data_IF_641758231321
#
_entry.id   IF_641758231321
#
_cell.length_a   1.000
_cell.length_b   1.000
_cell.length_c   1.000
_cell.angle_alpha   90.00
_cell.angle_beta   90.00
_cell.angle_gamma   90.00
#
_symmetry.space_group_name_H-M   'P 1'
#
loop_
_entity.id
_entity.type
_entity.pdbx_description
1 polymer ?
#
# COMPACT_ATOMS: atom_id res chain seq x y z
N UNK A 1 30.07 -3.90 19.67
CA UNK A 1 29.00 -2.76 19.88
C UNK A 1 27.51 -3.21 19.53
N UNK A 2 26.75 -2.28 20.42
CA UNK A 2 25.02 -2.62 19.90
C UNK A 2 24.56 -2.13 19.64
N UNK A 3 23.67 -2.62 19.31
CA UNK A 3 22.55 -2.31 17.62
C UNK A 3 21.50 -2.78 18.20
N UNK A 4 20.39 -1.62 18.65
CA UNK A 4 18.96 -2.02 18.57
C UNK A 4 18.15 -1.71 17.46
N UNK A 5 17.38 -2.50 16.80
CA UNK A 5 16.12 -2.09 16.28
C UNK A 5 14.91 -2.33 16.81
N UNK A 6 13.95 -1.21 16.67
CA UNK A 6 12.93 -0.37 17.01
C UNK A 6 11.88 -1.38 16.20
N UNK A 7 11.37 -2.35 16.03
CA UNK A 7 9.80 -3.01 15.12
C UNK A 7 10.98 -3.79 14.95
N UNK A 8 10.04 -5.57 14.85
CA UNK A 8 10.20 -6.54 14.36
C UNK A 8 9.37 -6.68 12.84
N UNK A 9 9.13 -5.68 12.43
CA UNK A 9 8.58 -5.85 10.81
C UNK A 9 9.51 -6.36 9.91
N UNK A 10 9.18 -6.15 8.58
CA UNK A 10 9.87 -6.19 6.98
C UNK A 10 10.98 -5.72 7.27
N UNK A 11 11.35 -4.42 7.33
CA UNK A 11 12.17 -3.99 7.33
C UNK A 11 12.91 -3.97 8.63
N UNK A 12 12.41 -3.76 9.94
CA UNK A 12 13.76 -4.48 11.19
C UNK A 12 14.10 -5.48 11.31
N UNK A 13 13.79 -6.54 10.72
CA UNK A 13 14.18 -7.87 10.55
C UNK A 13 15.02 -7.74 9.39
N UNK A 14 15.35 -7.24 8.69
CA UNK A 14 15.92 -7.17 7.36
C UNK A 14 17.14 -6.34 7.95
N UNK A 15 16.66 -5.67 8.81
CA UNK A 15 18.01 -4.14 8.81
C UNK A 15 18.94 -4.96 10.06
N UNK A 16 18.07 -5.88 11.00
CA UNK A 16 18.93 -6.67 12.02
C UNK A 16 19.68 -7.68 11.46
N UNK A 17 19.57 -8.73 10.70
CA UNK A 17 19.85 -9.49 9.37
C UNK A 17 21.32 -8.84 8.74
N UNK A 18 21.37 -7.69 8.25
CA UNK A 18 22.32 -7.10 7.87
C UNK A 18 23.19 -6.30 8.58
N UNK A 19 22.51 -6.12 9.87
CA UNK A 19 23.49 -5.53 10.88
C UNK A 19 24.23 -6.26 11.42
N UNK A 20 23.86 -7.99 11.35
CA UNK A 20 24.47 -8.87 12.47
C UNK A 20 26.10 -9.38 11.86
N UNK A 21 26.91 -9.47 12.64
CA UNK A 21 28.24 -10.23 12.47
C UNK A 21 29.23 -10.12 13.72
N UNK A 22 30.02 -10.86 13.45
CA UNK A 22 31.24 -10.91 14.64
C UNK A 22 31.56 -10.06 15.30
N UNK A 23 31.19 -9.70 16.59
CA UNK A 23 31.81 -8.24 17.55
C UNK A 23 30.69 -7.80 17.73
N UNK A 24 29.05 -8.40 16.69
CA UNK A 24 27.62 -7.19 17.32
C UNK A 24 26.91 -7.69 17.91
N UNK A 25 26.35 -7.09 19.11
CA UNK A 25 25.26 -7.69 19.75
C UNK A 25 24.03 -7.10 19.23
N UNK A 26 23.04 -7.64 18.39
CA UNK A 26 21.93 -6.72 17.66
C UNK A 26 20.41 -7.39 18.58
N UNK A 27 19.78 -6.35 18.55
CA UNK A 27 18.64 -6.48 19.27
C UNK A 27 17.21 -5.78 18.93
N UNK A 28 16.43 -7.01 18.62
CA UNK A 28 15.16 -6.21 18.18
C UNK A 28 14.41 -6.10 19.36
N UNK A 29 13.92 -4.60 19.29
CA UNK A 29 12.50 -4.46 20.78
C UNK A 29 11.28 -4.39 19.66
N UNK A 30 10.30 -5.25 19.59
CA UNK A 30 8.86 -5.11 19.16
C UNK A 30 7.57 -5.00 20.43
N UNK A 31 6.92 -4.36 20.32
CA UNK A 31 5.90 -3.90 20.98
C UNK A 31 4.77 -4.83 21.31
N UNK A 32 4.80 -5.90 19.60
CA UNK A 32 3.76 -6.60 19.75
C UNK A 32 4.17 -8.46 20.42
N UNK A 33 3.27 -9.18 20.69
CA UNK A 33 3.62 -10.56 21.39
C UNK A 33 4.53 -11.68 20.29
N UNK A 34 5.02 -10.56 19.18
CA UNK A 34 5.55 -11.62 18.17
C UNK A 34 5.92 -10.66 17.24
N UNK A 35 7.34 -11.22 16.27
CA UNK A 35 7.37 -10.09 15.42
C UNK A 35 6.80 -10.74 13.76
N UNK A 36 6.77 -9.75 12.63
CA UNK A 36 6.34 -10.06 11.64
C UNK A 36 4.69 -10.34 10.99
N UNK A 37 4.03 -9.72 12.27
CA UNK A 37 2.65 -9.84 12.11
C UNK A 37 1.86 -9.70 10.83
N UNK A 38 2.36 -8.66 10.45
CA UNK A 38 2.01 -7.20 9.31
C UNK A 38 2.17 -8.24 7.92
N UNK A 39 3.82 -9.15 8.12
CA UNK A 39 4.20 -9.96 6.88
C UNK A 39 3.05 -11.00 6.12
N UNK A 40 2.34 -11.61 7.49
CA UNK A 40 1.64 -12.97 7.52
C UNK A 40 0.23 -12.24 6.94
N UNK A 41 -0.13 -11.04 6.47
CA UNK A 41 -1.31 -10.60 6.19
C UNK A 41 -0.98 -9.73 4.91
N UNK A 42 0.44 -9.71 4.60
CA UNK A 42 0.63 -9.04 3.04
C UNK A 42 -0.10 -10.14 1.71
N UNK A 43 -0.75 -9.72 0.59
CA UNK A 43 -0.54 -10.75 -0.31
C UNK A 43 -2.10 -11.21 -0.61
N UNK A 44 -2.71 -11.13 0.55
CA UNK A 44 -3.95 -12.36 0.88
C UNK A 44 -2.99 -13.30 1.62
N UNK A 45 -2.41 -13.28 2.11
CA UNK A 45 -1.31 -14.35 3.14
C UNK A 45 -0.30 -14.91 2.19
N UNK A 46 -0.07 -14.63 0.85
CA UNK A 46 0.30 -15.25 0.08
C UNK A 46 1.73 -14.37 0.05
N UNK A 47 2.28 -13.08 0.38
CA UNK A 47 3.28 -12.26 0.79
C UNK A 47 4.35 -11.61 -0.56
N UNK A 48 3.41 -10.57 -1.21
CA UNK A 48 4.24 -10.46 -2.24
C UNK A 48 5.13 -9.65 -2.11
N UNK A 49 6.49 -10.35 -2.28
CA UNK A 49 7.98 -10.10 -1.61
C UNK A 49 8.14 -8.74 -2.70
N UNK A 50 8.22 -8.44 -3.49
CA UNK A 50 8.76 -7.78 -4.36
C UNK A 50 7.98 -7.72 -6.24
N UNK A 51 8.30 -6.83 -7.55
CA UNK A 51 8.27 -6.61 -8.59
C UNK A 51 9.48 -6.72 -9.33
N UNK A 52 9.52 -7.42 -10.37
CA UNK A 52 10.28 -7.42 -11.63
C UNK A 52 10.41 -6.22 -12.76
N UNK A 53 8.84 -5.72 -12.51
CA UNK A 53 8.30 -4.48 -13.59
C UNK A 53 8.74 -3.51 -12.10
N UNK A 54 10.15 -3.68 -11.75
CA UNK A 54 10.19 -2.44 -11.25
C UNK A 54 10.82 -1.12 -11.67
N UNK A 55 10.25 0.56 -10.79
CA UNK A 55 10.56 1.23 -11.34
C UNK A 55 10.36 2.23 -9.86
N UNK A 56 11.02 3.30 -10.09
CA UNK A 56 11.05 4.64 -8.84
C UNK A 56 9.46 5.20 -8.90
N UNK A 57 9.08 5.06 -10.78
CA UNK A 57 8.05 5.78 -10.83
C UNK A 57 6.63 4.80 -9.86
N UNK A 58 7.04 3.99 -9.83
CA UNK A 58 5.67 3.16 -8.95
C UNK A 58 5.83 3.79 -6.98
N UNK A 59 6.73 4.82 -6.98
CA UNK A 59 6.37 4.97 -5.75
C UNK A 59 6.11 6.91 -5.54
N UNK A 60 6.00 6.97 -4.13
CA UNK A 60 5.50 8.42 -3.57
C UNK A 60 6.54 8.80 -2.50
N UNK A 61 7.23 9.85 -2.79
CA UNK A 61 8.20 10.55 -1.32
C UNK A 61 7.83 11.78 -2.00
N UNK A 62 7.98 12.72 -0.82
CA UNK A 62 8.20 14.52 -0.83
C UNK A 62 9.85 14.34 -1.87
N UNK A 63 10.78 13.45 -1.83
CA UNK A 63 12.20 13.85 -2.32
C UNK A 63 12.19 12.17 -3.46
N UNK A 64 11.42 12.15 -4.33
CA UNK A 64 11.31 10.98 -4.99
C UNK A 64 12.53 10.79 -6.13
N UNK A 65 13.18 12.42 -6.26
CA UNK A 65 14.37 11.99 -6.91
C UNK A 65 15.35 11.32 -6.62
N UNK A 66 15.26 10.98 -5.09
CA UNK A 66 16.21 10.45 -4.71
C UNK A 66 16.48 8.79 -4.51
N UNK A 67 15.72 8.61 -4.76
CA UNK A 67 14.85 6.80 -4.56
C UNK A 67 15.83 6.34 -5.70
N UNK A 68 16.54 6.69 -6.88
CA UNK A 68 17.04 5.87 -7.68
C UNK A 68 18.37 5.60 -7.08
N UNK A 69 18.73 6.40 -6.31
CA UNK A 69 20.13 6.30 -5.84
C UNK A 69 20.10 5.56 -4.27
N UNK A 70 19.15 5.11 -3.39
CA UNK A 70 18.95 4.61 -2.88
C UNK A 70 18.77 2.86 -3.25
N UNK A 71 17.74 2.91 -4.06
CA UNK A 71 17.74 1.54 -4.75
C UNK A 71 18.63 1.10 -5.14
N UNK A 72 19.44 1.30 -5.87
CA UNK A 72 20.63 0.80 -6.48
C UNK A 72 21.39 0.31 -5.40
N UNK A 73 21.61 1.06 -4.27
CA UNK A 73 22.50 -0.19 -3.37
C UNK A 73 21.82 -1.43 -2.61
N UNK A 74 20.53 -1.24 -3.05
CA UNK A 74 20.49 -2.90 -3.16
C UNK A 74 18.61 -3.19 -3.80
N UNK A 75 18.98 -3.42 -4.64
CA UNK A 75 18.05 -3.58 -6.40
C UNK A 75 16.57 -4.62 -5.77
N UNK A 76 16.17 -5.07 -6.80
CA UNK A 76 15.62 -5.82 -6.51
C UNK A 76 16.15 -7.74 -7.03
N UNK A 77 16.90 -7.46 -7.83
CA UNK A 77 18.07 -8.87 -7.67
C UNK A 77 18.53 -9.07 -6.57
N UNK A 78 19.10 -8.22 -5.76
CA UNK A 78 19.60 -8.11 -4.38
C UNK A 78 18.86 -8.86 -3.34
N UNK A 79 17.90 -8.54 -3.46
CA UNK A 79 16.19 -8.62 -2.62
C UNK A 79 15.85 -10.01 -3.01
N UNK A 80 16.10 -10.81 -4.55
CA UNK A 80 15.87 -12.41 -4.88
C UNK A 80 17.07 -13.12 -4.11
N UNK A 81 18.17 -12.80 -4.26
CA UNK A 81 19.48 -13.27 -3.95
C UNK A 81 19.57 -13.61 -2.29
N UNK A 82 19.13 -12.52 -1.39
CA UNK A 82 18.84 -12.17 -0.27
C UNK A 82 18.07 -13.56 0.57
N UNK A 83 16.84 -13.47 -0.10
CA UNK A 83 16.11 -14.42 0.06
C UNK A 83 16.18 -15.93 -0.23
N UNK A 84 16.71 -16.51 -1.61
CA UNK A 84 17.33 -17.62 -1.85
C UNK A 84 18.52 -17.82 -1.23
N UNK A 85 19.39 -16.82 -0.75
CA UNK A 85 20.29 -17.35 0.36
C UNK A 85 19.62 -17.80 1.81
N UNK A 86 18.77 -17.20 2.22
CA UNK A 86 17.76 -17.98 3.46
C UNK A 86 17.20 -19.00 3.06
N UNK A 87 17.20 -19.54 2.07
CA UNK A 87 16.53 -20.82 1.74
C UNK A 87 15.34 -20.97 0.79
N UNK A 88 14.72 -19.51 0.99
CA UNK A 88 13.49 -19.36 0.12
C UNK A 88 13.57 -19.36 -1.11
N UNK A 89 12.65 -20.16 -1.87
CA UNK A 89 12.36 -20.50 -3.28
C UNK A 89 11.53 -19.18 -3.40
N UNK A 90 11.43 -18.82 -4.68
CA UNK A 90 10.72 -17.64 -5.08
C UNK A 90 10.11 -18.31 -6.66
N UNK A 91 8.56 -17.88 -6.90
CA UNK A 91 8.07 -17.61 -8.17
C UNK A 91 7.94 -16.60 -8.64
N UNK A 92 7.96 -16.30 -9.72
CA UNK A 92 7.11 -14.95 -10.40
C UNK A 92 5.90 -15.07 -10.82
N UNK A 93 4.76 -14.37 -11.11
CA UNK A 93 3.37 -14.34 -11.98
C UNK A 93 3.57 -12.79 -12.24
N UNK A 94 3.37 -12.89 -13.60
CA UNK A 94 2.75 -11.36 -13.54
C UNK A 94 3.52 -10.05 -13.71
N UNK A 95 5.06 -10.10 -13.35
CA UNK A 95 5.95 -9.53 -12.43
C UNK A 95 5.87 -9.43 -10.92
N UNK A 96 4.77 -10.26 -10.37
CA UNK A 96 4.48 -10.12 -9.05
C UNK A 96 5.93 -11.23 -8.27
N UNK A 97 6.33 -11.00 -7.48
CA UNK A 97 7.36 -12.05 -6.79
C UNK A 97 6.77 -12.78 -5.04
N UNK A 98 6.42 -14.35 -5.26
CA UNK A 98 6.02 -14.47 -4.37
C UNK A 98 6.90 -15.73 -3.90
N UNK A 99 6.66 -16.39 -2.83
CA UNK A 99 7.27 -18.03 -2.01
C UNK A 99 6.40 -18.51 -3.00
N UNK A 100 7.38 -19.85 -3.21
CA UNK A 100 7.46 -21.09 -4.33
C UNK A 100 5.76 -21.57 -3.64
N UNK A 101 5.75 -21.63 -2.42
CA UNK A 101 4.51 -22.17 -1.68
C UNK A 101 3.80 -21.53 -1.71
N UNK A 102 3.52 -19.92 -2.22
CA UNK A 102 2.02 -18.78 -1.88
C UNK A 102 2.11 -18.74 -0.44
N UNK A 103 2.86 -19.07 0.54
CA UNK A 103 2.50 -18.74 1.98
C UNK A 103 3.31 -17.72 2.25
N UNK A 104 2.92 -16.39 3.21
CA UNK A 104 3.24 -15.73 3.75
C UNK A 104 4.48 -15.99 4.78
N UNK A 105 3.83 -17.04 5.52
CA UNK A 105 4.71 -18.23 6.91
C UNK A 105 5.50 -18.52 6.37
N UNK A 106 5.90 -18.76 5.18
CA UNK A 106 7.49 -19.55 4.59
C UNK A 106 8.67 -18.09 4.94
N UNK A 107 8.02 -17.14 4.50
CA UNK A 107 8.71 -15.77 4.27
C UNK A 107 8.81 -15.87 6.52
N UNK A 108 8.03 -15.30 6.74
CA UNK A 108 8.56 -15.22 8.25
C UNK A 108 9.24 -16.44 8.44
N UNK A 109 9.13 -17.28 8.40
CA UNK A 109 10.16 -18.06 9.17
C UNK A 109 11.45 -18.47 8.33
N UNK A 110 12.01 -18.57 7.44
CA UNK A 110 13.52 -18.39 6.99
C UNK A 110 14.05 -17.10 7.46
N UNK A 111 13.31 -15.91 7.58
CA UNK A 111 13.71 -14.88 8.31
C UNK A 111 13.86 -14.80 9.84
N UNK A 112 12.91 -15.83 10.65
CA UNK A 112 13.40 -15.90 12.48
C UNK A 112 14.32 -17.24 12.43
N UNK A 113 14.46 -18.09 11.46
CA UNK A 113 15.51 -18.87 11.74
C UNK A 113 17.07 -18.28 10.71
N UNK A 114 17.00 -17.56 10.32
CA UNK A 114 18.44 -16.81 10.06
C UNK A 114 18.92 -15.49 11.24
N UNK A 115 17.62 -14.87 11.79
CA UNK A 115 17.74 -14.16 12.67
C UNK A 115 18.39 -14.83 14.45
N UNK A 116 17.80 -16.02 14.52
CA UNK A 116 18.53 -17.19 15.41
C UNK A 116 19.72 -17.82 15.03
N UNK A 117 20.11 -18.04 13.80
CA UNK A 117 21.14 -18.32 13.13
C UNK A 117 22.39 -17.04 13.58
N UNK A 118 22.21 -15.69 13.37
CA UNK A 118 22.92 -15.20 13.82
C UNK A 118 23.30 -14.54 14.99
N UNK A 119 22.27 -15.13 16.14
CA UNK A 119 21.92 -14.87 17.66
C UNK A 119 21.31 -13.72 17.58
N UNK A 120 20.77 -13.35 16.66
CA UNK A 120 20.20 -11.74 17.07
C UNK A 120 19.27 -11.80 18.55
N UNK A 121 18.98 -11.40 19.45
CA UNK A 121 17.99 -11.36 20.54
C UNK A 121 16.60 -10.41 19.84
N UNK A 122 15.79 -11.14 20.27
CA UNK A 122 14.60 -10.29 19.91
C UNK A 122 13.57 -10.47 21.11
N UNK A 123 13.46 -9.47 21.74
CA UNK A 123 12.70 -9.26 22.42
C UNK A 123 10.95 -8.23 22.00
N UNK A 124 10.20 -9.10 22.69
CA UNK A 124 8.30 -9.03 22.04
C UNK A 124 7.68 -8.70 23.60
N UNK A 125 6.90 -7.91 23.42
CA UNK A 125 5.73 -6.91 24.25
C UNK A 125 6.46 -5.53 24.82
N UNK A 126 7.88 -5.44 24.09
CA UNK A 126 8.57 -4.05 24.29
C UNK A 126 7.95 -2.82 23.47
N UNK A 127 6.99 -2.00 24.27
CA UNK A 127 6.67 -0.69 24.08
C UNK A 127 7.76 0.51 24.35
N UNK A 128 7.83 0.80 23.64
CA UNK A 128 8.96 1.95 23.56
C UNK A 128 8.56 3.36 24.26
N UNK A 129 8.73 3.97 24.97
CA UNK A 129 7.94 4.91 25.72
C UNK A 129 9.16 6.21 25.76
N UNK A 130 10.39 6.17 25.22
CA UNK A 130 11.08 7.51 25.05
C UNK A 130 12.76 7.36 24.84
N UNK A 131 13.18 7.63 23.97
CA UNK A 131 14.55 7.06 23.30
C UNK A 131 15.31 8.62 23.28
N UNK A 132 16.39 8.59 24.32
CA UNK A 132 17.15 9.73 24.40
C UNK A 132 18.93 9.42 24.30
N UNK A 133 19.69 10.27 23.21
CA UNK A 133 20.99 10.03 23.21
C UNK A 133 21.69 10.93 24.26
N UNK A 134 22.84 9.85 24.87
CA UNK A 134 23.56 10.69 26.22
C UNK A 134 24.62 10.08 26.26
N UNK A 135 25.80 10.44 26.51
CA UNK A 135 26.90 9.92 26.87
C UNK A 135 27.32 8.81 25.73
N UNK A 136 27.30 9.60 24.31
CA UNK A 136 27.22 8.79 23.47
C UNK A 136 26.81 7.15 22.83
N UNK A 137 25.44 7.21 23.64
CA UNK A 137 24.91 5.95 23.63
C UNK A 137 23.27 6.19 23.41
N UNK A 138 22.09 5.43 22.68
CA UNK A 138 20.99 5.74 22.76
C UNK A 138 20.46 5.10 23.83
N UNK A 139 19.91 5.76 24.89
CA UNK A 139 19.45 5.14 26.35
C UNK A 139 17.38 5.05 25.63
N UNK A 140 17.24 4.07 25.63
CA UNK A 140 15.63 3.91 25.03
C UNK A 140 14.70 2.86 26.24
N UNK A 141 13.82 3.54 26.91
CA UNK A 141 12.92 3.34 27.75
C UNK A 141 11.77 2.38 27.33
N UNK A 142 11.62 1.26 27.85
CA UNK A 142 10.77 0.11 27.27
C UNK A 142 9.78 -0.29 28.84
N UNK A 143 8.61 -0.16 28.47
CA UNK A 143 7.47 -0.59 29.01
C UNK A 143 7.19 -1.99 28.54
N UNK A 144 6.91 -2.84 29.34
CA UNK A 144 6.63 -4.58 29.76
C UNK A 144 6.21 -5.17 30.45
N UNK A 145 5.02 -5.43 30.40
CA UNK A 145 4.09 -5.95 31.74
C UNK A 145 4.06 -5.39 32.93
N UNK A 146 3.85 -3.57 32.76
CA UNK A 146 4.30 -2.56 34.12
C UNK A 146 5.45 -2.81 34.36
N UNK A 147 6.26 -3.10 33.87
CA UNK A 147 7.95 -2.67 34.36
C UNK A 147 8.55 -2.26 33.30
N UNK A 148 9.18 -1.90 34.11
CA UNK A 148 10.27 -0.06 33.28
C UNK A 148 11.82 -0.94 32.92
N UNK A 149 12.42 -0.88 31.90
CA UNK A 149 13.60 -1.10 31.86
C UNK A 149 14.42 0.00 30.91
N UNK A 150 15.51 0.11 30.81
CA UNK A 150 16.52 0.65 30.14
C UNK A 150 17.30 -0.12 29.23
N UNK A 151 16.93 0.35 27.59
CA UNK A 151 18.29 -0.64 27.37
C UNK A 151 19.75 0.45 26.64
N UNK A 152 20.82 0.28 26.45
CA UNK A 152 21.60 1.13 25.93
C UNK A 152 22.48 0.46 24.63
N UNK A 153 22.21 0.80 23.24
CA UNK A 153 22.60 0.71 22.42
C UNK A 153 23.94 2.18 21.76
N UNK A 154 24.82 1.64 20.71
CA UNK A 154 25.54 2.51 20.15
C UNK A 154 25.24 3.04 19.02
N UNK A 155 23.89 2.02 18.29
CA UNK A 155 23.77 2.19 17.21
C UNK A 155 22.28 2.31 17.41
N UNK A 156 21.34 2.88 16.50
CA UNK A 156 19.77 2.62 16.39
C UNK A 156 19.11 3.07 15.71
N UNK A 157 18.44 1.54 15.03
CA UNK A 157 17.51 1.38 13.92
C UNK A 157 15.99 1.70 13.72
N UNK A 158 15.37 2.95 13.70
CA UNK A 158 14.01 3.06 14.08
C UNK A 158 13.22 2.14 12.87
N UNK A 159 12.43 1.34 12.78
CA UNK A 159 11.74 0.58 11.68
C UNK A 159 10.24 0.12 12.46
N UNK A 160 9.79 1.02 13.06
CA UNK A 160 8.67 1.08 13.88
C UNK A 160 7.07 1.01 12.56
N UNK A 161 8.00 0.95 11.42
CA UNK A 161 6.67 1.38 10.34
C UNK A 161 5.30 2.27 10.62
N UNK A 162 4.41 1.82 9.86
CA UNK A 162 3.56 3.27 9.77
C UNK A 162 2.20 2.94 10.47
N UNK A 163 0.88 3.52 10.13
CA UNK A 163 -0.04 3.41 11.03
C UNK A 163 -1.27 2.34 10.57
N UNK A 164 -0.63 1.64 9.22
CA UNK A 164 -1.78 1.04 8.60
C UNK A 164 -2.00 -0.28 9.10
N UNK A 165 -3.17 -0.89 9.38
CA UNK A 165 -3.69 -1.97 9.92
C UNK A 165 -4.01 -1.88 11.23
N UNK A 166 -3.31 -0.49 12.18
CA UNK A 166 -3.82 -0.06 13.34
C UNK A 166 -5.41 0.00 13.27
N UNK A 167 -5.94 -0.39 14.48
CA UNK A 167 -7.21 0.27 15.30
C UNK A 167 -7.27 1.62 15.52
N UNK A 168 -8.54 2.01 15.50
CA UNK A 168 -8.70 3.53 15.86
C UNK A 168 -7.64 3.98 16.86
N UNK A 169 -8.33 3.29 17.87
CA UNK A 169 -7.64 3.30 19.69
C UNK A 169 -5.75 2.98 19.60
N UNK A 170 -5.40 2.68 18.60
CA UNK A 170 -3.97 1.95 18.74
C UNK A 170 -3.09 2.90 17.90
N UNK A 171 -2.23 3.45 18.98
CA UNK A 171 -1.22 4.69 18.54
C UNK A 171 0.00 3.86 17.86
N UNK A 172 0.43 4.42 16.97
CA UNK A 172 1.50 4.37 16.07
C UNK A 172 2.92 5.46 16.30
N UNK A 173 3.40 4.73 17.47
CA UNK A 173 4.43 5.53 18.42
C UNK A 173 5.66 5.77 17.55
N UNK A 174 5.81 5.71 16.23
CA UNK A 174 6.60 6.07 15.42
C UNK A 174 7.41 7.38 15.31
N UNK A 175 6.44 7.97 14.64
CA UNK A 175 6.53 9.29 14.12
C UNK A 175 7.08 10.29 15.55
N UNK A 176 6.33 9.88 16.90
CA UNK A 176 6.45 10.49 17.95
C UNK A 176 8.08 10.57 18.84
N UNK A 177 8.38 9.30 18.58
CA UNK A 177 10.49 8.57 18.73
C UNK A 177 11.04 9.61 17.60
N UNK A 178 10.46 9.76 16.04
CA UNK A 178 11.14 10.73 15.67
C UNK A 178 11.59 12.02 15.77
N UNK A 179 10.26 12.48 16.05
CA UNK A 179 9.93 13.62 16.58
C UNK A 179 10.67 14.25 17.53
N UNK A 180 10.80 12.99 18.35
CA UNK A 180 12.37 13.11 19.44
C UNK A 180 13.52 13.41 19.30
N UNK A 181 13.93 13.41 18.06
CA UNK A 181 15.11 13.50 17.39
C UNK A 181 15.28 14.87 16.33
N UNK A 182 13.92 15.57 16.57
CA UNK A 182 13.67 16.96 15.65
C UNK A 182 13.54 16.96 14.15
N UNK A 183 12.91 15.31 14.01
CA UNK A 183 12.94 15.29 12.86
C UNK A 183 11.74 15.85 12.25
N UNK A 184 11.56 15.98 10.93
CA UNK A 184 10.52 16.49 10.22
C UNK A 184 9.64 15.62 9.94
N UNK A 185 8.14 15.65 10.28
CA UNK A 185 7.18 14.40 9.40
C UNK A 185 6.35 15.17 8.87
N UNK A 186 5.85 14.50 7.79
CA UNK A 186 4.50 14.56 7.24
C UNK A 186 3.33 13.74 8.04
N UNK A 187 1.76 13.84 8.57
CA UNK A 187 0.59 13.02 9.34
C UNK A 187 0.96 11.60 8.32
N UNK A 188 1.01 10.60 8.75
CA UNK A 188 0.04 9.26 8.23
C UNK A 188 -1.16 9.93 7.61
N UNK A 189 -1.47 9.22 6.62
CA UNK A 189 -2.73 9.18 5.55
C UNK A 189 -2.74 7.66 5.24
N UNK A 190 -4.14 7.27 5.30
CA UNK A 190 -4.18 5.80 4.74
C UNK A 190 -4.03 5.61 3.18
N UNK A 191 -3.05 4.83 2.20
CA UNK A 191 -2.94 4.49 0.67
C UNK A 191 -3.07 3.19 0.72
N UNK A 192 -3.45 2.60 -0.31
CA UNK A 192 -3.78 1.31 -0.72
C UNK A 192 -5.15 1.15 0.21
N UNK A 193 -6.30 2.17 0.11
CA UNK A 193 -7.45 1.73 1.00
C UNK A 193 -8.78 2.03 0.04
N UNK A 194 -10.01 1.51 0.52
CA UNK A 194 -11.45 1.56 -0.01
C UNK A 194 -11.68 2.43 -0.23
N UNK A 195 -12.62 3.16 -1.08
CA UNK A 195 -13.07 4.52 -1.11
C UNK A 195 -14.37 4.84 -1.21
N UNK A 196 -15.12 5.77 -0.18
CA UNK A 196 -16.35 5.67 0.08
C UNK A 196 -17.05 6.62 -0.62
N UNK A 197 -18.27 6.35 -1.11
CA UNK A 197 -19.10 7.04 -2.24
C UNK A 197 -20.36 7.70 -1.43
N UNK A 198 -21.11 8.69 -1.66
CA UNK A 198 -21.90 9.56 -1.34
C UNK A 198 -23.42 8.31 -2.08
N UNK A 199 -23.35 7.82 -3.13
CA UNK A 199 -24.47 7.15 -3.99
C UNK A 199 -25.23 6.19 -3.43
N UNK A 200 -26.47 6.26 -3.16
CA UNK A 200 -27.32 5.43 -2.40
C UNK A 200 -27.19 3.76 -2.89
N UNK A 201 -27.18 4.06 -4.62
CA UNK A 201 -27.52 3.18 -5.66
C UNK A 201 -26.59 2.18 -5.40
N UNK A 202 -25.05 2.15 -4.77
CA UNK A 202 -24.32 1.23 -4.80
C UNK A 202 -24.38 0.21 -3.59
N UNK A 203 -26.01 0.25 -2.74
CA UNK A 203 -25.84 -0.58 -2.04
C UNK A 203 -26.55 -2.07 -2.81
N UNK A 204 -27.12 -1.57 -4.25
CA UNK A 204 -27.72 -2.46 -5.40
C UNK A 204 -26.71 -3.30 -5.77
N UNK A 205 -24.97 -2.42 -6.16
CA UNK A 205 -24.70 -3.56 -6.61
C UNK A 205 -23.36 -3.94 -6.28
N UNK A 206 -23.26 -4.14 -4.53
CA UNK A 206 -22.58 -4.61 -3.74
C UNK A 206 -22.10 -6.50 -4.18
N UNK A 207 -20.79 -6.12 -4.14
CA UNK A 207 -20.33 -7.75 -4.46
C UNK A 207 -20.12 -7.64 -6.08
N UNK A 208 -20.62 -6.50 -6.95
CA UNK A 208 -20.19 -6.77 -8.43
C UNK A 208 -18.70 -6.63 -8.32
N UNK A 209 -18.01 -7.65 -9.31
CA UNK A 209 -16.51 -7.38 -9.76
C UNK A 209 -16.57 -7.56 -11.37
N UNK A 210 -15.79 -6.39 -11.68
CA UNK A 210 -15.85 -6.08 -13.33
C UNK A 210 -14.49 -5.50 -13.08
N UNK A 211 -13.90 -5.49 -14.89
CA UNK A 211 -13.05 -4.81 -15.61
C UNK A 211 -13.54 -3.68 -15.81
N UNK A 212 -12.71 -2.40 -15.18
CA UNK A 212 -13.39 -0.98 -15.41
C UNK A 212 -12.01 -0.27 -15.15
N UNK A 213 -12.17 1.01 -15.98
CA UNK A 213 -11.23 1.77 -16.65
C UNK A 213 -11.68 3.15 -15.13
N UNK A 214 -11.09 3.53 -14.39
CA UNK A 214 -11.30 4.52 -13.35
C UNK A 214 -10.68 5.88 -13.59
N UNK A 215 -11.43 6.72 -13.86
CA UNK A 215 -10.94 8.40 -13.62
C UNK A 215 -11.39 9.16 -12.62
N UNK A 216 -10.12 9.46 -11.19
CA UNK A 216 -10.26 10.04 -10.62
C UNK A 216 -9.75 11.53 -10.57
N UNK A 217 -10.67 12.62 -10.93
CA UNK A 217 -10.91 14.20 -10.69
C UNK A 217 -10.60 14.59 -9.86
N UNK A 218 -9.25 15.49 -9.43
CA UNK A 218 -8.90 16.07 -8.26
C UNK A 218 -8.87 17.65 -8.91
N UNK A 219 -8.98 19.00 -7.69
CA UNK A 219 -8.66 19.77 -8.07
C UNK A 219 -7.61 20.55 -9.74
N UNK A 220 -6.39 19.58 -9.56
CA UNK A 220 -5.32 20.20 -10.34
C UNK A 220 -4.86 18.77 -11.06
N UNK A 221 -5.44 17.79 -11.07
CA UNK A 221 -5.19 16.52 -11.85
C UNK A 221 -6.08 15.58 -11.79
N UNK A 222 -5.89 14.82 -12.87
CA UNK A 222 -6.51 13.83 -13.41
C UNK A 222 -6.04 12.63 -13.21
N UNK A 223 -6.04 11.66 -12.44
CA UNK A 223 -5.35 10.13 -12.30
C UNK A 223 -6.50 9.32 -12.86
N UNK A 224 -5.75 8.22 -13.55
CA UNK A 224 -6.33 6.83 -14.76
C UNK A 224 -5.71 5.61 -14.11
N UNK A 225 -6.45 4.43 -13.77
CA UNK A 225 -5.96 3.43 -13.20
C UNK A 225 -7.02 2.48 -14.30
N UNK A 226 -6.56 1.05 -14.47
CA UNK A 226 -7.65 -0.08 -15.21
C UNK A 226 -7.26 -1.01 -14.28
N UNK A 227 -8.45 -1.90 -14.50
CA UNK A 227 -8.23 -3.46 -13.65
C UNK A 227 -9.33 -4.05 -13.08
N UNK A 228 -9.59 -5.05 -12.57
CA UNK A 228 -10.62 -5.18 -11.74
C UNK A 228 -11.04 -4.32 -10.33
N UNK A 229 -12.32 -4.00 -10.79
CA UNK A 229 -13.02 -2.89 -9.87
C UNK A 229 -13.79 -3.45 -9.08
N UNK A 230 -14.19 -3.12 -7.62
CA UNK A 230 -14.82 -3.93 -6.91
C UNK A 230 -15.61 -3.09 -6.47
N UNK A 231 -17.31 -3.29 -7.22
CA UNK A 231 -18.10 -2.56 -6.20
C UNK A 231 -19.05 -2.78 -4.98
N UNK A 232 -19.14 -2.02 -3.74
CA UNK A 232 -19.35 -2.31 -2.55
C UNK A 232 -21.00 -1.51 -2.07
N UNK A 233 -21.12 -1.76 -0.68
CA UNK A 233 -22.42 -1.06 -0.02
C UNK A 233 -22.26 0.26 0.01
N UNK A 234 -20.78 0.16 0.46
CA UNK A 234 -20.35 2.16 0.82
C UNK A 234 -19.10 2.68 -0.38
N UNK A 235 -19.04 2.09 -1.42
CA UNK A 235 -18.46 2.83 -2.61
C UNK A 235 -17.44 1.97 -3.62
N UNK A 236 -16.21 1.93 -3.57
CA UNK A 236 -15.45 1.23 -4.97
C UNK A 236 -14.39 0.65 -3.73
N UNK A 237 -13.76 -0.56 -4.26
CA UNK A 237 -12.54 -1.19 -4.08
C UNK A 237 -12.03 -1.92 -5.75
N UNK A 238 -10.82 -2.20 -5.37
CA UNK A 238 -10.09 -3.23 -5.98
C UNK A 238 -8.51 -2.78 -6.42
N UNK A 239 -8.22 -3.52 -7.24
CA UNK A 239 -6.07 -2.68 -7.17
C UNK A 239 -6.35 -1.37 -7.87
N UNK A 240 -7.28 -1.07 -8.84
CA UNK A 240 -6.93 0.01 -9.45
C UNK A 240 -7.52 1.53 -8.37
N UNK A 241 -8.89 1.20 -7.65
CA UNK A 241 -8.75 1.92 -6.51
C UNK A 241 -8.04 2.15 -5.74
N UNK A 242 -7.09 0.99 -5.40
CA UNK A 242 -6.46 1.57 -4.43
C UNK A 242 -4.99 2.06 -4.96
N UNK A 243 -4.86 1.69 -5.97
CA UNK A 243 -4.10 2.59 -6.87
C UNK A 243 -3.99 4.11 -6.93
N UNK A 244 -5.87 4.31 -6.98
CA UNK A 244 -6.10 5.75 -6.81
C UNK A 244 -6.10 6.69 -5.61
N UNK A 245 -6.35 5.64 -4.53
CA UNK A 245 -6.81 5.77 -3.51
C UNK A 245 -5.88 7.17 -2.26
N UNK A 246 -4.04 6.85 -2.54
CA UNK A 246 -3.69 7.55 -2.21
C UNK A 246 -3.59 9.02 -2.29
N UNK A 247 -3.67 9.57 -3.88
CA UNK A 247 -3.96 10.79 -4.25
C UNK A 247 -5.68 11.15 -3.92
N UNK A 248 -6.69 10.30 -3.84
CA UNK A 248 -8.29 10.55 -3.56
C UNK A 248 -7.76 10.96 -1.95
N UNK A 249 -7.08 10.48 -0.94
CA UNK A 249 -7.11 10.91 0.55
C UNK A 249 -6.22 11.80 0.42
N UNK A 250 -5.59 12.04 -0.03
CA UNK A 250 -4.84 13.60 0.09
C UNK A 250 -5.69 15.08 -0.59
N UNK A 251 -6.23 14.77 -1.89
CA UNK A 251 -7.13 15.42 -2.31
C UNK A 251 -8.10 15.70 -1.27
N UNK A 252 -8.35 14.94 -0.78
CA UNK A 252 -9.77 15.06 0.63
C UNK A 252 -9.54 16.00 1.71
N UNK A 253 -8.35 15.97 1.80
CA UNK A 253 -7.36 16.97 3.31
C UNK A 253 -8.11 18.29 2.69
N UNK A 254 -8.15 18.70 1.06
CA UNK A 254 -8.41 20.16 0.66
C UNK A 254 -9.71 19.94 0.22
N UNK A 255 -10.55 19.11 -0.32
CA UNK A 255 -12.05 18.90 -0.84
C UNK A 255 -12.68 18.06 -0.35
N UNK A 256 -14.23 18.76 -0.16
CA UNK A 256 -15.21 17.83 0.65
C UNK A 256 -15.50 16.65 -0.21
N UNK A 257 -15.32 16.72 -1.52
CA UNK A 257 -15.83 15.49 -2.28
C UNK A 257 -14.65 15.41 -3.57
N UNK A 258 -14.67 14.42 -5.04
CA UNK A 258 -14.26 14.42 -5.49
C UNK A 258 -14.85 13.55 -6.50
N UNK A 259 -15.03 13.84 -8.14
CA UNK A 259 -15.54 13.42 -9.16
C UNK A 259 -14.83 12.02 -9.68
N UNK A 260 -15.19 10.96 -9.39
CA UNK A 260 -14.98 9.62 -10.12
C UNK A 260 -15.79 8.95 -11.45
N UNK A 261 -15.17 8.81 -12.50
CA UNK A 261 -15.82 8.09 -13.64
C UNK A 261 -15.53 6.80 -13.85
N UNK A 262 -16.55 6.15 -13.56
CA UNK A 262 -15.87 4.08 -13.76
C UNK A 262 -16.71 3.97 -15.61
N UNK A 263 -15.03 3.46 -16.41
CA UNK A 263 -15.43 2.91 -17.43
C UNK A 263 -15.54 1.21 -17.65
N UNK A 264 -17.40 0.89 -18.14
CA UNK A 264 -17.14 -0.32 -17.61
C UNK A 264 -16.76 -1.39 -18.66
N UNK A 265 -16.69 -0.77 -19.63
CA UNK A 265 -15.97 -0.98 -20.64
C UNK A 265 -15.00 -0.89 -21.65
N UNK A 266 -13.80 -0.89 -20.63
CA UNK A 266 -12.11 -0.23 -21.65
C UNK A 266 -11.81 -0.99 -22.51
N UNK A 267 -12.19 -1.73 -22.93
CA UNK A 267 -12.08 -2.39 -24.39
C UNK A 267 -12.55 -1.89 -25.47
N UNK A 268 -13.28 -1.11 -25.49
CA UNK A 268 -14.08 -0.14 -26.16
C UNK A 268 -13.46 1.07 -26.30
N UNK A 269 -13.07 1.63 -27.60
CA UNK A 269 -13.05 3.08 -27.62
C UNK A 269 -14.64 3.75 -27.70
N UNK A 270 -15.03 5.14 -27.61
CA UNK A 270 -16.05 5.59 -27.79
C UNK A 270 -17.04 5.64 -28.76
N UNK A 271 -16.19 5.37 -29.96
CA UNK A 271 -16.64 5.25 -31.36
C UNK A 271 -17.05 3.56 -31.15
N UNK A 272 -16.38 2.93 -31.63
CA UNK A 272 -16.64 1.54 -31.69
C UNK A 272 -17.50 0.96 -30.77
N UNK A 273 -17.81 1.89 -29.54
CA UNK A 273 -19.22 1.85 -28.72
C UNK A 273 -20.21 2.17 -28.88
N UNK A 274 -20.29 3.38 -29.64
CA UNK A 274 -21.72 3.87 -30.69
C UNK A 274 -22.05 3.08 -31.75
N UNK A 275 -20.49 2.64 -32.25
CA UNK A 275 -20.95 1.68 -33.69
C UNK A 275 -21.58 0.40 -33.18
N UNK A 276 -21.26 -0.23 -32.05
CA UNK A 276 -21.96 -1.71 -31.27
C UNK A 276 -23.56 -1.14 -30.97
N UNK A 277 -23.30 0.00 -30.25
CA UNK A 277 -24.83 0.39 -30.06
C UNK A 277 -26.11 0.36 -31.00
N UNK A 278 -25.70 1.06 -32.44
CA UNK A 278 -26.52 0.70 -33.56
C UNK A 278 -26.11 -0.28 -34.07
N UNK A 279 -25.59 -1.70 -33.99
CA UNK A 279 -25.69 -2.67 -34.27
C UNK A 279 -26.15 -3.81 -33.76
N UNK A 280 -26.56 -3.03 -32.34
CA UNK A 280 -27.51 -3.70 -31.41
C UNK A 280 -28.72 -3.22 -31.83
N UNK A 281 -28.86 -1.89 -32.04
CA UNK A 281 -30.05 -1.17 -31.95
C UNK A 281 -31.12 -1.71 -33.07
N UNK A 282 -30.12 -1.81 -34.73
CA UNK A 282 -30.94 -2.99 -35.66
C UNK A 282 -31.18 -4.39 -35.73
N UNK A 283 -30.40 -5.00 -34.33
CA UNK A 283 -30.28 -6.51 -34.13
C UNK A 283 -31.70 -6.81 -33.22
N UNK A 284 -32.06 -5.45 -32.09
CA UNK A 284 -32.67 -5.78 -30.99
C UNK A 284 -33.56 -4.74 -31.20
N UNK A 285 -33.91 -4.24 -31.70
CA UNK A 285 -34.93 -2.33 -31.97
C UNK A 285 -36.15 -2.80 -31.03
N UNK A 286 -36.79 -4.09 -31.23
CA UNK A 286 -38.21 -4.39 -31.26
C UNK A 286 -38.02 -5.10 -29.50
N UNK A 287 -36.56 -5.38 -28.58
CA UNK A 287 -36.39 -5.96 -27.50
C UNK A 287 -36.75 -4.99 -26.40
N UNK A 288 -36.85 -5.63 -25.29
CA UNK A 288 -36.89 -4.42 -23.84
C UNK A 288 -35.55 -3.98 -23.98
N UNK A 289 -35.46 -3.06 -23.05
CA UNK A 289 -34.28 -1.90 -22.82
C UNK A 289 -33.50 -3.06 -21.54
N UNK A 290 -33.79 -4.01 -20.97
CA UNK A 290 -33.18 -5.30 -20.26
C UNK A 290 -32.63 -5.87 -20.95
N UNK A 291 -33.41 -6.63 -22.36
CA UNK A 291 -32.94 -7.27 -23.48
C UNK A 291 -31.67 -6.64 -24.14
N UNK A 292 -31.46 -5.51 -24.27
CA UNK A 292 -30.91 -4.60 -25.32
C UNK A 292 -29.70 -4.37 -25.12
N UNK A 293 -29.22 -4.19 -23.46
CA UNK A 293 -28.25 -4.61 -22.80
C UNK A 293 -27.79 -5.78 -22.20
N UNK A 294 -28.33 -6.64 -22.13
CA UNK A 294 -27.85 -7.91 -21.95
C UNK A 294 -26.45 -8.57 -22.75
N UNK A 295 -25.72 -8.93 -21.77
CA UNK A 295 -24.62 -9.40 -22.44
C UNK A 295 -23.62 -8.12 -22.96
N UNK A 296 -23.52 -7.13 -22.09
CA UNK A 296 -22.40 -5.48 -22.26
C UNK A 296 -21.96 -5.38 -20.82
N UNK A 297 -22.56 -5.43 -20.23
CA UNK A 297 -22.00 -5.26 -18.56
C UNK A 297 -22.96 -6.38 -17.23
N UNK A 298 -22.23 -6.39 -16.46
CA UNK A 298 -23.23 -6.84 -15.40
C UNK A 298 -24.37 -6.99 -14.99
N UNK A 299 -25.33 -7.52 -15.22
CA UNK A 299 -26.77 -7.22 -15.09
C UNK A 299 -27.38 -6.16 -14.12
N UNK A 300 -26.60 -6.69 -12.75
CA UNK A 300 -27.29 -5.64 -11.36
C UNK A 300 -26.58 -3.76 -12.37
N UNK A 301 -25.32 -3.28 -13.25
CA UNK A 301 -25.46 -2.23 -13.51
C UNK A 301 -26.05 -1.79 -14.14
N UNK A 302 -26.78 -2.30 -15.37
CA UNK A 302 -27.73 -2.02 -16.46
C UNK A 302 -28.88 -1.68 -15.32
N UNK A 303 -29.75 -2.51 -14.84
CA UNK A 303 -30.41 -2.41 -13.50
C UNK A 303 -30.72 -0.78 -12.95
N UNK A 304 -29.09 -0.40 -12.47
CA UNK A 304 -29.09 0.59 -11.38
C UNK A 304 -29.28 2.07 -12.85
N UNK A 305 -28.05 1.53 -13.66
CA UNK A 305 -28.42 2.52 -14.89
C UNK A 305 -29.81 3.22 -15.07
N UNK A 306 -30.55 1.90 -15.76
CA UNK A 306 -32.17 2.28 -16.12
C UNK A 306 -32.68 2.75 -15.00
N UNK A 307 -32.24 2.51 -14.01
CA UNK A 307 -33.19 3.15 -12.30
C UNK A 307 -32.37 4.75 -12.71
N UNK A 308 -31.81 4.90 -12.41
CA UNK A 308 -30.81 6.72 -12.33
C UNK A 308 -31.55 7.31 -13.28
N UNK A 309 -31.56 6.76 -14.68
CA UNK A 309 -32.73 7.54 -15.64
C UNK A 309 -34.13 7.16 -15.77
N UNK A 310 -34.18 6.51 -14.83
CA UNK A 310 -36.08 6.86 -14.81
C UNK A 310 -36.43 5.64 -15.61
N UNK A 311 -35.79 4.55 -16.23
CA UNK A 311 -35.95 3.90 -17.68
C UNK A 311 -36.61 2.56 -17.10
N UNK A 312 -38.10 2.09 -17.40
CA UNK A 312 -38.68 0.40 -16.70
C UNK A 312 -37.45 -0.51 -17.50
N UNK A 313 -37.70 -1.43 -17.08
CA UNK A 313 -36.51 -2.62 -17.90
C UNK A 313 -37.65 -2.83 -19.01
N UNK A 314 -38.43 -3.06 -18.39
CA UNK A 314 -39.71 -3.41 -19.40
C UNK A 314 -39.97 -2.41 -21.09
N UNK A 315 -39.79 -1.23 -21.16
CA UNK A 315 -39.63 -0.49 -21.85
C UNK A 315 -39.06 -1.08 -22.98
N UNK A 316 -39.57 -0.34 -24.02
CA UNK A 316 -39.11 -1.02 -25.51
C UNK A 316 -38.11 -0.06 -26.02
N UNK A 317 -36.82 -0.64 -26.88
CA UNK A 317 -35.73 0.30 -27.32
C UNK A 317 -36.46 1.11 -28.49
N UNK A 318 -37.77 0.71 -29.31
CA UNK A 318 -38.28 1.75 -30.36
C UNK A 318 -38.68 2.77 -29.17
N UNK A 319 -39.13 3.42 -28.05
CA UNK A 319 -39.48 4.27 -27.65
C UNK A 319 -38.51 5.33 -27.23
N UNK A 320 -37.36 4.86 -27.74
CA UNK A 320 -36.28 6.06 -27.40
C UNK A 320 -35.58 6.35 -28.90
N UNK A 321 -35.00 7.65 -29.08
CA UNK A 321 -34.25 7.72 -30.31
C UNK A 321 -33.11 7.29 -30.42
N UNK A 322 -32.52 7.65 -31.25
CA UNK A 322 -31.47 6.72 -31.37
C UNK A 322 -29.83 7.92 -30.50
N UNK A 323 -29.95 8.93 -30.10
CA UNK A 323 -29.50 10.25 -29.51
C UNK A 323 -29.63 9.67 -28.25
N UNK A 324 -31.01 9.00 -27.72
CA UNK A 324 -31.13 8.80 -26.56
C UNK A 324 -30.58 7.15 -26.18
N UNK A 325 -30.60 6.86 -26.78
CA UNK A 325 -30.14 5.67 -26.88
C UNK A 325 -28.13 5.36 -26.64
N UNK A 326 -27.53 6.05 -27.62
CA UNK A 326 -26.12 6.47 -27.67
C UNK A 326 -25.78 7.13 -25.85
N UNK A 327 -26.57 8.56 -25.99
CA UNK A 327 -26.48 9.08 -24.88
C UNK A 327 -26.75 7.50 -23.32
N UNK A 328 -27.72 7.45 -23.09
CA UNK A 328 -27.21 6.00 -22.27
C UNK A 328 -26.36 4.71 -22.30
N UNK A 329 -26.23 4.64 -23.55
CA UNK A 329 -25.03 3.49 -23.84
C UNK A 329 -23.94 4.20 -23.39
N UNK A 330 -23.31 5.74 -23.79
CA UNK A 330 -22.46 6.30 -23.07
C UNK A 330 -22.12 6.60 -21.61
N UNK A 331 -22.99 6.76 -20.89
CA UNK A 331 -23.10 6.03 -19.25
C UNK A 331 -22.21 5.37 -18.52
N UNK A 332 -22.24 4.02 -19.54
CA UNK A 332 -21.51 3.04 -19.06
C UNK A 332 -19.67 3.48 -19.51
N UNK A 333 -19.83 3.94 -20.06
CA UNK A 333 -18.04 4.36 -20.23
C UNK A 333 -17.64 5.74 -19.66
N UNK A 334 -18.64 6.54 -18.68
CA UNK A 334 -18.76 7.37 -18.04
C UNK A 334 -19.54 7.16 -17.13
N UNK A 335 -19.67 6.45 -16.20
CA UNK A 335 -20.29 6.31 -15.11
C UNK A 335 -19.78 7.39 -13.54
N UNK A 336 -20.75 8.13 -13.49
CA UNK A 336 -20.14 8.97 -12.32
C UNK A 336 -20.12 8.68 -10.90
N UNK A 337 -19.75 8.84 -10.05
CA UNK A 337 -19.65 8.47 -8.52
C UNK A 337 -18.53 9.52 -8.23
N UNK A 338 -19.38 9.89 -6.78
CA UNK A 338 -19.02 10.80 -5.88
C UNK A 338 -18.07 10.74 -5.01
N UNK A 339 -16.64 10.05 -4.44
CA UNK A 339 -15.84 10.03 -3.27
C UNK A 339 -15.47 10.81 -2.10
N UNK A 340 -16.26 10.86 -1.20
CA UNK A 340 -16.92 11.30 -0.20
C UNK A 340 -16.01 11.35 1.17
N UNK A 341 -15.13 10.46 1.17
CA UNK A 341 -13.79 9.57 1.80
C UNK A 341 -13.56 7.96 2.01
N UNK A 342 -12.33 7.87 2.61
CA UNK A 342 -12.03 6.61 2.60
C UNK A 342 -12.37 5.67 4.08
N UNK A 343 -11.91 4.43 3.72
CA UNK A 343 -12.18 3.39 4.63
C UNK A 343 -10.77 3.78 6.16
N UNK A 344 -10.90 3.29 7.51
CA UNK A 344 -9.80 3.46 8.35
C UNK A 344 -8.61 3.23 7.93
N UNK A 345 -7.25 3.50 8.68
CA UNK A 345 -6.15 2.43 8.73
C UNK A 345 -6.33 1.06 8.85
N UNK A 346 -7.46 0.59 9.74
CA UNK A 346 -7.22 -0.61 10.01
C UNK A 346 -7.02 -1.77 8.64
N UNK A 347 -7.90 -1.01 7.74
CA UNK A 347 -8.50 -1.42 6.01
C UNK A 347 -7.15 -0.82 4.97
N UNK A 348 -6.36 -0.14 5.54
CA UNK A 348 -5.29 0.48 5.08
C UNK A 348 -4.33 -0.53 4.36
N UNK A 349 -3.35 -1.08 3.29
CA UNK A 349 -2.50 -1.95 3.32
C UNK A 349 -0.97 -0.93 3.66
N UNK A 350 -1.13 0.29 3.32
CA UNK A 350 0.09 1.51 3.60
C UNK A 350 -0.22 2.69 3.78
N UNK A 351 0.51 3.64 4.72
CA UNK A 351 0.42 4.88 4.68
C UNK A 351 1.09 5.86 3.69
N UNK A 352 0.73 6.88 3.30
CA UNK A 352 1.69 7.81 2.91
C UNK A 352 1.98 8.86 3.91
N UNK A 353 2.89 9.59 3.76
CA UNK A 353 3.61 10.30 4.95
C UNK A 353 4.81 9.60 5.80
N UNK A 354 5.01 10.28 6.77
CA UNK A 354 6.07 9.62 7.79
C UNK A 354 7.19 10.79 7.65
N UNK A 355 8.36 10.05 8.50
CA UNK A 355 9.28 10.85 8.64
C UNK A 355 10.17 11.51 7.14
N UNK A 356 10.14 12.87 6.52
CA UNK A 356 10.55 12.98 5.09
C UNK A 356 12.40 12.76 4.90
N UNK A 357 12.23 11.89 3.69
CA UNK A 357 13.33 11.09 3.33
C UNK A 357 14.54 12.49 3.11
N UNK A 358 13.88 13.46 3.26
CA UNK A 358 15.65 14.40 3.41
C UNK A 358 16.38 14.85 4.75
N UNK A 359 15.56 14.21 5.93
CA UNK A 359 15.68 14.06 6.98
C UNK A 359 17.17 12.82 7.61
N UNK A 360 17.35 11.80 6.33
CA UNK A 360 17.90 10.76 6.83
C UNK A 360 19.40 11.28 4.90
N UNK A 361 20.07 10.76 5.61
CA UNK A 361 21.29 10.55 3.99
C UNK A 361 21.06 9.41 3.23
N UNK A 362 21.47 8.85 2.05
CA UNK A 362 21.27 7.90 1.31
C UNK A 362 21.68 6.61 1.90
N UNK A 363 22.48 6.37 3.14
CA UNK A 363 23.07 5.83 3.70
C UNK A 363 21.46 5.22 5.03
N UNK A 364 20.29 5.92 5.07
CA UNK A 364 19.56 6.26 5.81
C UNK A 364 19.64 6.11 7.18
N UNK A 365 21.03 7.14 7.37
CA UNK A 365 21.46 7.66 8.93
C UNK A 365 20.54 9.16 9.13
N UNK A 366 20.50 9.60 9.97
CA UNK A 366 19.75 10.45 10.31
C UNK A 366 20.76 11.52 10.23
N UNK A 367 20.68 12.94 9.76
CA UNK A 367 21.04 13.89 9.27
C UNK A 367 22.19 14.98 10.54
N UNK A 368 21.02 15.13 11.18
CA UNK A 368 21.25 15.26 12.76
C UNK A 368 21.76 14.75 13.98
N UNK A 369 21.55 13.53 13.86
CA UNK A 369 21.81 12.30 14.92
C UNK A 369 22.69 11.81 14.45
N UNK A 370 24.00 11.43 14.84
CA UNK A 370 24.73 10.21 14.34
C UNK A 370 24.11 9.04 15.08
N UNK A 371 24.19 7.85 14.12
CA UNK A 371 24.57 6.97 14.67
C UNK A 371 22.68 6.32 15.12
N UNK A 372 22.13 6.88 14.39
CA UNK A 372 20.77 6.82 13.94
C UNK A 372 20.39 6.55 12.56
N UNK A 373 19.44 5.72 12.41
CA UNK A 373 19.02 5.09 11.43
C UNK A 373 17.80 4.99 11.10
N UNK A 374 16.47 5.03 10.05
CA UNK A 374 15.90 4.98 9.90
C UNK A 374 15.24 3.87 8.64
N UNK A 375 14.41 3.15 8.70
CA UNK A 375 13.81 2.13 7.64
C UNK A 375 12.58 1.79 7.43
N UNK A 376 11.70 1.25 6.59
CA UNK A 376 10.78 0.87 6.21
C UNK A 376 9.77 2.17 6.07
N UNK A 377 8.40 1.81 6.29
CA UNK A 377 7.34 2.61 6.07
C UNK A 377 7.19 3.83 6.89
N UNK A 378 8.20 4.22 7.90
CA UNK A 378 8.48 5.18 8.66
C UNK A 378 8.58 6.34 7.83
N UNK A 379 9.38 6.35 6.99
CA UNK A 379 10.34 6.69 6.14
C UNK A 379 8.96 7.41 5.24
N UNK A 380 8.82 8.59 4.66
CA UNK A 380 7.83 9.11 3.76
C UNK A 380 8.06 8.40 2.31
N UNK A 381 7.70 7.37 2.15
CA UNK A 381 8.07 6.71 0.66
C UNK A 381 7.08 5.27 0.66
N UNK A 382 6.06 5.67 -0.20
CA UNK A 382 4.76 4.86 -0.12
C UNK A 382 4.74 4.10 -1.50
N UNK A 383 4.49 2.62 -2.19
CA UNK A 383 4.73 1.91 -3.43
C UNK A 383 3.54 1.88 -3.61
N UNK A 384 2.98 1.48 -5.09
CA UNK A 384 1.86 0.97 -5.60
C UNK A 384 1.62 -0.51 -4.87
N UNK A 385 0.36 -0.82 -5.15
CA UNK A 385 -0.09 -2.43 -5.14
C UNK A 385 1.12 -3.48 -5.53
N UNK A 386 1.71 -4.40 -5.53
CA UNK A 386 2.30 -5.19 -6.29
C UNK A 386 3.74 -5.70 -5.74
N UNK A 387 3.87 -5.62 -4.50
CA UNK A 387 5.31 -5.65 -4.00
C UNK A 387 6.41 -4.89 -3.63
N UNK A 388 5.87 -3.65 -4.24
CA UNK A 388 6.75 -2.20 -4.28
C UNK A 388 7.08 -2.02 -2.93
N UNK A 389 6.42 -1.88 -1.62
CA UNK A 389 6.15 -1.56 -0.18
C UNK A 389 7.23 -2.69 0.42
N UNK A 390 7.06 -4.20 0.46
CA UNK A 390 7.89 -4.89 0.56
C UNK A 390 9.17 -4.84 0.03
N UNK A 391 9.52 -4.45 -0.80
CA UNK A 391 10.61 -3.91 -1.85
C UNK A 391 11.34 -2.72 -0.78
N UNK A 392 10.93 -1.63 -0.06
CA UNK A 392 11.43 -0.78 0.21
C UNK A 392 11.73 -0.86 1.58
N UNK A 393 10.96 -2.21 1.94
CA UNK A 393 11.09 -2.38 3.57
C UNK A 393 12.32 -3.19 3.18
N UNK A 394 12.73 -3.87 2.39
CA UNK A 394 14.29 -5.10 2.49
C UNK A 394 15.23 -3.75 1.99
N UNK A 395 14.86 -3.24 1.12
CA UNK A 395 15.81 -2.28 0.55
C UNK A 395 16.40 -1.06 1.89
N UNK A 396 15.39 -0.59 2.35
CA UNK A 396 15.82 0.48 3.64
C UNK A 396 16.15 -0.33 4.87
N UNK A 397 15.53 -1.58 4.91
CA UNK A 397 16.45 -2.06 5.95
C UNK A 397 17.91 -2.67 5.51
N UNK A 398 17.95 -3.70 4.74
CA UNK A 398 19.22 -3.65 4.62
C UNK A 398 20.44 -2.47 4.44
N UNK A 399 19.98 -1.41 3.69
CA UNK A 399 20.77 -0.29 3.44
C UNK A 399 20.84 0.31 5.43
N UNK A 400 20.11 0.69 5.92
CA UNK A 400 20.25 0.84 7.38
C UNK A 400 20.60 -0.07 8.20
N UNK A 401 20.58 -1.61 8.16
CA UNK A 401 21.50 -2.33 8.95
C UNK A 401 23.07 -2.42 8.52
N UNK A 402 23.44 -2.42 7.24
CA UNK A 402 25.25 -2.22 6.96
C UNK A 402 25.47 -0.94 7.67
N UNK A 403 24.97 -0.51 7.31
CA UNK A 403 25.61 1.14 7.88
C UNK A 403 25.34 1.52 9.37
N UNK A 404 24.81 0.87 9.99
CA UNK A 404 24.26 0.54 11.62
C UNK A 404 25.44 -0.07 11.77
N UNK A 405 25.80 -1.40 11.36
CA UNK A 405 27.32 -2.20 11.28
C UNK A 405 28.64 -1.98 11.22
N UNK A 406 28.41 -0.26 10.37
CA UNK A 406 29.61 0.01 9.86
C UNK A 406 30.45 -0.44 8.65
N UNK A 407 29.64 -1.68 7.97
CA UNK A 407 29.83 -2.14 7.01
C UNK A 407 29.58 -1.13 5.49
N UNK A 408 30.62 -0.78 4.62
CA UNK A 408 30.44 -0.35 3.72
C UNK A 408 30.61 -1.43 2.70
N UNK A 409 29.85 -1.07 0.96
CA UNK A 409 29.95 -2.41 0.00
C UNK A 409 31.34 -2.78 -0.22
#
# INVERSE_FOLDING_TARGET
MKIGSIGGGASGMAAALAASGQGLDVTILEKNDRIGKKILVTGNGKCNLSNLAFSTDCYHSGAKERLPGIFKQFTVSDTLDFFHELGLMTKEKNGYVYPQCEQASAVLDVLRFALERKKVKIETGCRITRIVYKQGSFQVQVEKEDRHAVHRFDRMILACGSRAGYKENEKADGLLLAESFQLRTEPFLPALVQLRCQEPFLKALAGVRTQAKITLQTKDNTYKEEGELQLTDYGISGIPVFQLSGYAVRALQKQKALSVFLDFLPHFSEKEWKEELLLRKKALGNETMERFFTGTVHKKIITVLLKKEQISLNSRVTDFSEERLLALGMLLKKFPVTVVGHNSFSQAQVCSGGVLLNEVADTLECRHQKGLYLAGELLDVDGRCGGYNLQWAWTSGIIAGRNAAGRRK
#
